data_IF_504676490268
#
_entry.id   IF_504676490268
#
_cell.length_a   1.000
_cell.length_b   1.000
_cell.length_c   1.000
_cell.angle_alpha   90.00
_cell.angle_beta   90.00
_cell.angle_gamma   90.00
#
_symmetry.space_group_name_H-M   'P 1'
#
loop_
_entity.id
_entity.type
_entity.pdbx_description
1 polymer ?
#
# COMPACT_ATOMS: atom_id res chain seq x y z
N UNK A 1 -3.53 8.13 -22.61
CA UNK A 1 -3.98 8.58 -21.42
C UNK A 1 -4.35 7.82 -20.11
N UNK A 2 -4.10 6.87 -19.87
CA UNK A 2 -4.12 6.22 -18.96
C UNK A 2 -3.62 5.96 -17.61
N UNK A 3 -2.32 5.68 -17.71
CA UNK A 3 -1.45 5.66 -16.39
C UNK A 3 -1.72 6.81 -15.41
N UNK A 4 -1.52 8.11 -15.98
CA UNK A 4 -1.27 9.17 -14.94
C UNK A 4 -2.75 9.32 -14.38
N UNK A 5 -3.61 8.85 -15.36
CA UNK A 5 -5.21 9.01 -15.01
C UNK A 5 -5.19 7.95 -13.36
N UNK A 6 -4.94 6.91 -13.58
CA UNK A 6 -5.12 5.62 -12.64
C UNK A 6 -4.50 6.54 -11.40
N UNK A 7 -3.12 7.18 -11.13
CA UNK A 7 -2.51 7.29 -10.24
C UNK A 7 -3.35 8.72 -9.61
N UNK A 8 -3.49 9.74 -10.18
CA UNK A 8 -4.51 10.37 -10.11
C UNK A 8 -5.74 9.95 -9.30
N UNK A 9 -6.50 8.95 -9.30
CA UNK A 9 -7.88 8.36 -9.03
C UNK A 9 -7.32 7.27 -7.69
N UNK A 10 -6.13 6.99 -7.64
CA UNK A 10 -5.39 6.82 -6.43
C UNK A 10 -5.33 7.33 -5.56
N UNK A 11 -4.65 8.37 -5.78
CA UNK A 11 -3.92 9.48 -5.13
C UNK A 11 -5.53 10.43 -3.80
N UNK A 12 -6.47 10.28 -4.70
CA UNK A 12 -7.96 10.73 -4.08
C UNK A 12 -8.84 9.72 -3.32
N UNK A 13 -8.53 8.74 -3.15
CA UNK A 13 -9.24 7.28 -1.90
C UNK A 13 -8.99 8.12 -0.82
N UNK A 14 -8.35 9.27 -0.04
CA UNK A 14 -7.91 9.15 1.26
C UNK A 14 -9.60 10.88 1.35
N UNK A 15 -10.84 10.82 0.70
CA UNK A 15 -10.96 11.23 0.93
C UNK A 15 -12.93 11.27 1.31
N UNK A 16 -12.82 10.07 1.50
CA UNK A 16 -14.60 9.21 1.25
C UNK A 16 -14.26 8.30 2.43
N UNK A 17 -13.63 8.57 3.83
CA UNK A 17 -14.29 7.33 4.94
C UNK A 17 -15.19 8.26 5.98
N UNK A 18 -16.29 8.65 5.88
CA UNK A 18 -17.12 9.33 6.64
C UNK A 18 -17.13 8.03 8.28
N UNK A 19 -16.13 8.28 9.05
CA UNK A 19 -16.44 7.93 10.19
C UNK A 19 -17.15 8.55 11.07
N UNK A 20 -18.15 8.31 11.46
CA UNK A 20 -19.55 9.14 12.83
C UNK A 20 -18.39 8.62 13.83
N UNK A 21 -17.57 9.77 14.65
CA UNK A 21 -16.78 8.93 15.92
C UNK A 21 -17.01 10.48 16.52
N UNK A 22 -17.79 10.80 17.47
CA UNK A 22 -18.34 11.96 18.30
C UNK A 22 -17.71 11.50 19.33
N UNK A 23 -16.60 12.97 19.87
CA UNK A 23 -16.46 13.55 21.28
C UNK A 23 -15.06 13.49 21.59
N UNK A 24 -15.25 15.05 21.94
CA UNK A 24 -14.23 15.52 22.44
C UNK A 24 -13.49 15.51 23.75
N UNK A 25 -12.03 15.30 23.55
CA UNK A 25 -11.02 16.41 24.86
C UNK A 25 -9.98 16.77 24.60
N UNK A 26 -9.13 17.56 24.29
CA UNK A 26 -8.05 17.89 24.63
C UNK A 26 -7.87 17.65 26.30
N UNK A 27 -6.61 18.19 26.70
CA UNK A 27 -5.34 18.41 26.26
C UNK A 27 -4.21 17.62 27.21
N UNK A 28 -2.27 18.39 27.00
CA UNK A 28 -1.93 18.33 27.73
C UNK A 28 -0.96 16.91 27.96
N UNK A 29 0.16 16.72 27.62
CA UNK A 29 1.99 16.98 28.60
C UNK A 29 3.08 17.12 27.59
N UNK A 30 4.45 17.60 27.92
CA UNK A 30 5.60 17.95 27.43
C UNK A 30 6.57 16.85 28.03
N UNK A 31 7.43 15.76 26.82
CA UNK A 31 8.67 15.58 27.55
C UNK A 31 9.71 16.43 26.43
N UNK A 32 10.51 16.71 27.42
CA UNK A 32 12.11 16.52 26.69
C UNK A 32 12.54 15.95 26.70
N UNK A 33 13.81 15.54 25.07
CA UNK A 33 15.01 14.60 25.98
C UNK A 33 16.17 14.97 24.61
N UNK A 34 17.14 15.60 25.27
CA UNK A 34 18.49 15.76 24.61
C UNK A 34 19.41 14.79 23.88
N UNK A 35 19.54 14.85 22.81
CA UNK A 35 20.13 13.87 21.95
C UNK A 35 21.55 14.55 21.84
N UNK A 36 22.75 14.13 22.21
CA UNK A 36 24.64 14.51 22.10
C UNK A 36 24.54 13.94 21.13
N UNK A 37 26.06 14.40 19.86
CA UNK A 37 26.17 13.55 18.87
C UNK A 37 26.82 12.27 18.62
N UNK A 38 27.41 11.20 17.56
CA UNK A 38 28.61 11.74 16.83
C UNK A 38 28.21 10.70 15.75
N UNK A 39 29.10 11.32 14.60
CA UNK A 39 29.69 10.42 13.39
C UNK A 39 29.88 9.13 13.42
N UNK A 40 29.61 7.95 12.50
CA UNK A 40 30.65 7.77 11.54
C UNK A 40 30.23 6.76 10.27
N UNK A 41 30.74 7.19 9.02
CA UNK A 41 30.43 6.49 8.00
C UNK A 41 31.63 4.81 7.79
N UNK A 42 31.03 3.93 7.28
CA UNK A 42 31.26 2.70 6.84
C UNK A 42 31.40 2.03 5.35
N UNK A 43 32.35 2.29 4.68
CA UNK A 43 32.62 1.73 3.48
C UNK A 43 32.42 0.83 2.65
N UNK A 44 32.12 0.81 1.92
CA UNK A 44 31.51 -0.80 1.07
C UNK A 44 32.68 -1.09 0.27
N UNK A 45 33.24 -2.44 0.11
CA UNK A 45 34.42 -3.32 -0.29
C UNK A 45 33.29 -3.48 -1.60
N UNK A 46 33.94 -3.42 -2.96
CA UNK A 46 33.86 -4.00 -3.79
C UNK A 46 34.91 -5.18 -4.05
N UNK A 47 34.38 -6.30 -4.06
CA UNK A 47 34.52 -7.58 -4.75
C UNK A 47 33.81 -7.89 -6.21
N UNK A 48 34.83 -8.04 -7.03
CA UNK A 48 34.81 -8.52 -8.51
C UNK A 48 34.99 -10.14 -8.50
N UNK A 49 34.27 -10.84 -8.68
CA UNK A 49 34.23 -12.23 -9.22
C UNK A 49 33.70 -12.20 -10.64
N UNK A 50 34.30 -12.64 -11.62
CA UNK A 50 33.85 -13.01 -12.94
C UNK A 50 33.60 -14.51 -12.96
N UNK A 51 32.75 -15.24 -13.57
CA UNK A 51 32.73 -15.65 -15.28
C UNK A 51 31.79 -16.25 -15.72
N UNK A 52 30.79 -15.69 -16.64
CA UNK A 52 30.50 -16.65 -17.81
C UNK A 52 29.14 -17.06 -17.42
N UNK A 53 27.48 -16.41 -18.07
CA UNK A 53 27.11 -16.87 -19.71
C UNK A 53 25.97 -16.51 -19.93
N UNK A 54 26.03 -16.26 -21.00
CA UNK A 54 25.23 -15.72 -22.44
C UNK A 54 23.69 -15.92 -22.02
N UNK A 55 22.66 -15.31 -21.37
CA UNK A 55 21.22 -15.30 -21.58
C UNK A 55 20.90 -13.58 -21.81
N UNK A 56 20.51 -13.10 -22.81
CA UNK A 56 19.51 -11.84 -22.84
C UNK A 56 18.82 -11.56 -21.54
N UNK A 57 19.41 -10.98 -20.59
CA UNK A 57 18.22 -10.26 -19.53
C UNK A 57 17.82 -8.79 -19.77
N UNK A 58 16.43 -9.23 -19.93
CA UNK A 58 15.90 -8.00 -19.37
C UNK A 58 16.30 -7.58 -18.16
N UNK A 59 16.62 -6.24 -18.27
CA UNK A 59 16.77 -5.77 -16.68
C UNK A 59 15.79 -5.73 -15.43
N UNK A 60 15.90 -7.11 -14.74
CA UNK A 60 15.45 -7.50 -13.79
C UNK A 60 15.09 -6.34 -12.87
N UNK A 61 13.94 -5.47 -13.03
CA UNK A 61 13.40 -4.44 -11.96
C UNK A 61 14.37 -4.77 -10.25
N UNK A 62 14.77 -3.52 -10.38
CA UNK A 62 15.53 -3.96 -8.84
C UNK A 62 14.34 -3.29 -7.95
N UNK A 63 14.22 -5.12 -7.30
CA UNK A 63 13.01 -4.79 -5.83
C UNK A 63 14.04 -3.97 -4.25
N UNK A 64 13.24 -2.83 -4.54
CA UNK A 64 13.48 -1.84 -2.84
C UNK A 64 12.80 -2.20 -1.84
N UNK A 65 13.90 -2.62 -0.76
CA UNK A 65 13.27 -2.15 0.17
C UNK A 65 12.60 -1.14 0.89
N UNK A 66 11.45 -0.89 1.68
CA UNK A 66 10.97 0.22 2.11
C UNK A 66 10.02 -0.37 3.26
N UNK A 67 10.20 0.88 4.27
CA UNK A 67 10.33 0.72 5.65
C UNK A 67 8.86 2.24 5.69
N UNK A 68 7.68 1.76 5.86
CA UNK A 68 6.64 3.20 6.18
C UNK A 68 7.68 2.94 8.11
N UNK A 69 7.89 4.41 8.40
CA UNK A 69 8.64 4.69 9.65
C UNK A 69 8.08 4.84 10.75
N UNK A 70 6.83 5.30 10.29
CA UNK A 70 5.74 5.49 11.48
C UNK A 70 5.03 4.28 11.99
N UNK A 71 4.75 3.41 10.92
CA UNK A 71 4.27 1.73 11.40
C UNK A 71 4.85 0.94 11.78
N UNK A 72 6.34 1.17 11.01
CA UNK A 72 7.21 -0.28 11.33
C UNK A 72 7.23 -0.99 9.98
N UNK A 73 6.55 -1.45 9.30
CA UNK A 73 5.67 -2.32 8.06
C UNK A 73 7.00 -2.15 7.75
N UNK A 74 7.39 -2.97 7.11
CA UNK A 74 8.11 -3.61 5.77
C UNK A 74 7.90 -3.88 4.73
N UNK A 75 7.92 -3.83 3.14
CA UNK A 75 7.84 -4.25 2.18
C UNK A 75 8.63 -4.23 0.97
N UNK A 76 8.09 -4.80 -0.02
CA UNK A 76 9.47 -4.38 -0.74
C UNK A 76 8.54 -4.08 -2.85
N UNK A 77 8.94 -3.13 -3.47
CA UNK A 77 8.06 -2.74 -4.73
C UNK A 77 9.64 -2.82 -5.55
N UNK A 78 9.07 -2.71 -7.34
CA UNK A 78 9.98 -3.11 -8.35
C UNK A 78 10.11 -2.00 -8.93
N UNK A 79 11.14 -0.82 -7.84
CA UNK A 79 11.92 0.57 -8.25
C UNK A 79 11.67 1.06 -6.73
N UNK A 80 12.22 2.47 -6.88
CA UNK A 80 11.94 3.73 -5.41
C UNK A 80 10.37 3.79 -5.49
N UNK A 81 9.76 3.75 -4.50
CA UNK A 81 7.97 4.57 -4.60
C UNK A 81 8.10 5.81 -4.57
N UNK A 82 7.41 6.26 -5.16
CA UNK A 82 6.92 8.07 -4.89
C UNK A 82 6.35 7.81 -3.37
N UNK A 83 5.96 8.95 -2.65
CA UNK A 83 5.53 8.76 -1.69
C UNK A 83 4.21 9.98 -1.52
N UNK A 84 3.06 9.67 -1.02
CA UNK A 84 2.29 10.90 -0.64
C UNK A 84 2.12 10.67 0.68
N UNK A 85 1.84 11.74 1.08
CA UNK A 85 0.99 11.92 2.60
C UNK A 85 -0.36 12.28 1.85
N UNK A 86 -1.19 11.37 2.70
CA UNK A 86 -2.30 11.20 2.85
C UNK A 86 -2.65 12.06 3.95
N UNK A 87 -2.46 13.48 4.18
CA UNK A 87 -3.03 14.05 5.41
C UNK A 87 -4.07 15.09 4.58
N UNK A 88 -5.21 14.96 6.05
CA UNK A 88 -7.00 16.20 5.18
C UNK A 88 -7.46 15.32 4.32
N UNK A 89 -7.33 13.65 4.39
CA UNK A 89 -8.87 13.41 4.45
C UNK A 89 -10.05 14.18 4.96
N UNK A 90 -10.87 14.14 4.34
CA UNK A 90 -12.14 14.95 4.61
C UNK A 90 -12.71 14.54 6.19
N UNK A 91 -12.31 13.16 6.65
CA UNK A 91 -12.09 12.45 7.45
C UNK A 91 -11.37 12.27 9.35
N UNK A 92 -10.04 12.88 8.90
CA UNK A 92 -8.94 13.15 9.69
C UNK A 92 -8.27 12.21 10.14
N UNK A 93 -7.90 11.05 8.67
CA UNK A 93 -7.55 10.18 8.70
C UNK A 93 -5.94 10.24 8.21
N UNK A 94 -5.17 9.93 9.00
CA UNK A 94 -3.50 10.11 8.75
C UNK A 94 -3.22 8.73 8.13
N UNK A 95 -2.39 8.93 6.40
CA UNK A 95 -2.34 7.84 5.41
C UNK A 95 -0.56 8.53 4.82
N UNK A 96 -0.04 7.26 4.29
CA UNK A 96 1.16 7.12 3.73
C UNK A 96 0.42 6.54 2.31
N UNK A 97 0.80 6.66 0.86
CA UNK A 97 0.52 5.79 -0.28
C UNK A 97 2.14 5.61 -0.85
N UNK A 98 2.72 4.67 -1.23
CA UNK A 98 3.99 4.50 -1.40
C UNK A 98 3.18 3.83 -3.10
N UNK A 99 3.84 4.20 -4.13
CA UNK A 99 3.50 3.48 -5.10
C UNK A 99 4.70 3.90 -6.48
N UNK A 100 4.80 2.76 -7.47
CA UNK A 100 5.31 2.40 -8.15
C UNK A 100 5.05 2.53 -9.32
N UNK A 101 4.98 3.21 -10.64
CA UNK A 101 4.42 2.67 -11.57
C UNK A 101 5.76 2.36 -12.78
N UNK A 102 5.27 1.11 -13.13
CA UNK A 102 6.05 0.45 -13.99
C UNK A 102 5.63 -0.16 -15.25
N UNK A 103 6.32 -0.76 -16.84
CA UNK A 103 6.17 -0.46 -17.72
C UNK A 103 4.81 -1.65 -17.78
N UNK A 104 4.67 -2.14 -16.88
CA UNK A 104 3.20 -3.24 -16.72
C UNK A 104 1.88 -2.92 -16.13
N UNK A 105 2.08 -1.72 -15.21
CA UNK A 105 1.00 -0.70 -14.63
C UNK A 105 1.71 -0.25 -13.38
N UNK A 106 0.34 -0.27 -12.67
CA UNK A 106 0.78 0.25 -11.17
C UNK A 106 0.56 -0.71 -9.97
N UNK A 107 1.54 -0.47 -9.37
CA UNK A 107 1.53 -1.46 -7.87
C UNK A 107 1.89 -0.58 -6.71
N UNK A 108 1.65 -0.81 -5.83
CA UNK A 108 1.70 0.07 -4.22
C UNK A 108 0.90 -0.81 -3.44
N UNK A 109 1.36 0.19 -1.91
CA UNK A 109 0.74 0.10 -0.75
C UNK A 109 0.38 1.16 0.06
N UNK A 110 -0.88 1.62 0.86
CA UNK A 110 -1.58 2.68 0.94
C UNK A 110 -1.02 1.60 2.94
N UNK A 111 -0.63 2.44 3.89
CA UNK A 111 -0.69 2.30 5.58
C UNK A 111 -1.60 3.67 5.91
N UNK A 112 -2.97 3.06 6.65
CA UNK A 112 -3.96 4.35 7.25
C UNK A 112 -3.55 4.06 8.49
N UNK A 113 -3.64 5.47 9.42
CA UNK A 113 -3.56 5.42 10.50
C UNK A 113 -5.26 5.27 11.29
N UNK A 114 -5.93 4.19 10.97
CA UNK A 114 -7.47 4.02 11.26
C UNK A 114 -7.70 2.92 12.47
N UNK A 115 -7.48 3.02 13.57
CA UNK A 115 -8.11 2.27 14.82
C UNK A 115 -8.97 1.21 14.60
N UNK A 116 -9.46 0.67 14.95
CA UNK A 116 -10.53 -0.70 14.94
C UNK A 116 -11.30 -0.45 13.25
N UNK A 117 -10.30 -0.68 12.60
CA UNK A 117 -10.50 -0.89 11.02
C UNK A 117 -11.12 -2.65 10.54
N UNK A 118 -10.71 -3.47 11.77
CA UNK A 118 -10.72 -4.50 11.43
C UNK A 118 -11.99 -4.94 11.18
N UNK A 119 -13.49 -4.83 11.67
CA UNK A 119 -14.89 -5.21 11.98
C UNK A 119 -15.11 -3.77 10.09
N UNK A 120 -14.57 -3.52 9.60
CA UNK A 120 -15.00 -2.92 8.48
C UNK A 120 -14.20 -3.00 6.91
N UNK A 121 -13.66 -4.06 7.14
CA UNK A 121 -13.02 -4.25 5.69
C UNK A 121 -13.61 -4.63 4.41
N UNK A 122 -14.92 -5.04 4.44
CA UNK A 122 -15.78 -5.24 3.33
C UNK A 122 -16.30 -3.71 2.67
N UNK A 123 -16.64 -2.95 3.99
CA UNK A 123 -16.85 -1.52 3.62
C UNK A 123 -15.65 -0.77 2.85
N UNK A 124 -14.54 -1.14 3.56
CA UNK A 124 -13.25 -0.37 3.15
C UNK A 124 -13.05 -0.81 1.86
N UNK A 125 -13.53 -1.84 1.18
CA UNK A 125 -13.28 -2.24 -0.37
C UNK A 125 -14.54 -1.50 -0.87
N UNK A 126 -15.16 -1.80 -0.74
CA UNK A 126 -16.65 -0.52 -1.21
C UNK A 126 -15.85 1.24 -1.39
N UNK A 127 -15.47 1.25 -0.34
CA UNK A 127 -14.77 3.09 -0.08
C UNK A 127 -13.77 3.40 -0.90
N UNK A 128 -13.07 2.15 -1.26
CA UNK A 128 -12.07 2.49 -2.21
C UNK A 128 -12.77 2.11 -3.59
N UNK A 129 -13.19 1.49 -3.99
CA UNK A 129 -14.13 1.72 -5.27
C UNK A 129 -14.74 2.75 -5.66
N UNK A 130 -15.16 3.15 -4.69
CA UNK A 130 -16.40 4.55 -4.80
C UNK A 130 -15.25 5.73 -5.11
N UNK A 131 -14.29 5.70 -4.04
CA UNK A 131 -12.94 6.91 -4.34
C UNK A 131 -12.50 6.78 -5.87
N UNK A 132 -12.13 5.77 -5.86
CA UNK A 132 -11.47 5.68 -7.31
C UNK A 132 -12.26 5.60 -8.29
N UNK A 133 -13.59 5.27 -8.46
CA UNK A 133 -14.54 5.66 -9.14
C UNK A 133 -15.08 7.05 -9.20
N UNK A 134 -15.28 8.05 -8.44
CA UNK A 134 -15.91 9.24 -8.26
C UNK A 134 -15.08 10.30 -9.29
N UNK A 135 -14.58 9.82 -10.03
CA UNK A 135 -13.83 10.81 -10.75
C UNK A 135 -13.64 9.82 -12.14
N UNK A 136 -14.36 8.80 -12.88
CA UNK A 136 -14.45 8.04 -13.52
C UNK A 136 -15.19 8.85 -14.61
N UNK A 137 -14.71 9.00 -15.44
CA UNK A 137 -15.68 10.14 -16.93
C UNK A 137 -16.59 9.06 -17.47
N UNK A 138 -16.66 8.42 -17.27
CA UNK A 138 -17.41 7.10 -18.21
C UNK A 138 -17.17 5.62 -17.13
N UNK A 139 -18.56 4.69 -17.49
CA UNK A 139 -18.88 3.76 -16.59
C UNK A 139 -18.17 2.39 -17.12
N UNK A 140 -17.22 2.80 -18.36
CA UNK A 140 -16.12 1.95 -18.85
C UNK A 140 -15.15 2.07 -18.11
N UNK A 141 -14.68 2.94 -17.21
CA UNK A 141 -13.31 3.23 -16.41
C UNK A 141 -13.79 2.62 -14.96
N UNK A 142 -14.89 2.86 -14.56
CA UNK A 142 -15.80 1.98 -13.55
C UNK A 142 -14.93 0.64 -13.51
N UNK A 143 -13.99 0.86 -11.66
CA UNK A 143 -13.59 -0.55 -11.64
C UNK A 143 -14.55 -1.13 -10.06
N UNK A 144 -14.92 -2.73 -10.70
CA UNK A 144 -15.62 -3.22 -9.97
C UNK A 144 -14.67 -4.53 -9.21
N UNK A 145 -15.11 -4.89 -8.13
CA UNK A 145 -14.21 -6.51 -7.28
C UNK A 145 -15.12 -7.87 -7.49
N UNK A 146 -14.60 -8.65 -7.88
CA UNK A 146 -15.00 -10.25 -8.28
C UNK A 146 -13.85 -10.78 -7.11
N UNK A 147 -14.52 -12.15 -7.17
CA UNK A 147 -13.98 -13.00 -6.61
C UNK A 147 -12.97 -12.69 -4.82
N UNK A 148 -14.12 -11.85 -4.29
CA UNK A 148 -13.66 -11.41 -3.14
C UNK A 148 -13.87 -12.34 -1.77
N UNK A 149 -12.94 -12.65 -0.90
CA UNK A 149 -12.59 -13.85 0.24
C UNK A 149 -12.05 -13.19 1.46
N UNK A 150 -12.54 -13.47 2.59
CA UNK A 150 -11.86 -13.30 3.92
C UNK A 150 -10.43 -14.39 4.18
N UNK A 151 -9.43 -13.74 4.66
CA UNK A 151 -8.14 -14.31 4.87
C UNK A 151 -7.46 -13.61 5.62
N UNK A 152 -6.10 -14.08 6.37
CA UNK A 152 -5.87 -13.64 7.29
C UNK A 152 -4.44 -13.52 6.87
N UNK A 153 -3.10 -12.36 7.36
CA UNK A 153 -2.40 -12.36 7.54
C UNK A 153 -1.39 -12.59 8.88
N UNK A 154 -0.47 -12.68 9.36
CA UNK A 154 0.22 -12.86 10.24
C UNK A 154 -0.65 -12.65 11.63
N UNK A 155 -1.78 -13.52 11.24
CA UNK A 155 -3.26 -13.46 12.10
C UNK A 155 -3.88 -12.36 12.33
N UNK A 156 -3.57 -11.31 11.56
CA UNK A 156 -4.35 -10.32 11.49
C UNK A 156 -5.72 -10.16 10.42
N UNK A 157 -7.22 -9.69 10.33
CA UNK A 157 -8.07 -10.26 9.35
C UNK A 157 -7.78 -9.29 8.11
N UNK A 158 -8.00 -10.13 6.72
CA UNK A 158 -7.75 -9.82 5.90
C UNK A 158 -8.77 -9.79 5.28
N UNK A 159 -8.93 -9.00 3.42
CA UNK A 159 -9.80 -9.19 2.85
C UNK A 159 -9.08 -9.48 1.33
N UNK A 160 -9.22 -10.39 0.44
CA UNK A 160 -8.82 -9.93 -0.89
C UNK A 160 -9.80 -10.07 -1.91
N UNK A 161 -9.25 -9.09 -3.02
CA UNK A 161 -10.76 -9.27 -4.47
C UNK A 161 -9.63 -8.87 -5.35
N UNK A 162 -10.36 -9.75 -6.31
CA UNK A 162 -9.97 -9.14 -7.92
C UNK A 162 -10.26 -7.78 -8.21
N UNK A 163 -9.45 -7.19 -9.33
CA UNK A 163 -10.32 -6.05 -9.77
C UNK A 163 -10.28 -6.04 -11.05
N UNK A 164 -11.25 -5.22 -11.37
CA UNK A 164 -11.40 -5.44 -13.14
C UNK A 164 -12.59 -4.17 -13.68
N UNK A 165 -12.17 -3.76 -15.05
CA UNK A 165 -12.97 -2.44 -15.51
C UNK A 165 -13.14 -2.96 -17.03
N UNK A 166 -14.37 -2.66 -17.68
CA UNK A 166 -14.41 -2.76 -18.92
C UNK A 166 -13.86 -2.46 -20.08
N UNK A 167 -13.31 -0.92 -19.73
CA UNK A 167 -11.70 -0.52 -20.63
C UNK A 167 -10.58 -1.53 -20.82
N UNK A 168 -10.59 -2.64 -19.98
CA UNK A 168 -9.64 -3.52 -19.74
C UNK A 168 -8.64 -3.72 -19.20
N UNK A 169 -8.70 -2.03 -17.79
CA UNK A 169 -8.21 -2.05 -16.69
C UNK A 169 -8.39 -3.88 -15.78
N UNK A 170 -7.26 -4.49 -14.75
CA UNK A 170 -7.26 -5.64 -14.30
C UNK A 170 -6.35 -5.45 -13.39
N UNK A 171 -6.86 -5.70 -12.09
CA UNK A 171 -5.76 -6.27 -10.99
C UNK A 171 -6.21 -6.89 -9.95
N UNK A 172 -5.59 -6.46 -8.47
CA UNK A 172 -5.94 -7.15 -7.66
C UNK A 172 -5.74 -6.11 -6.31
N UNK A 173 -6.18 -6.24 -5.50
CA UNK A 173 -6.17 -5.99 -3.94
C UNK A 173 -6.42 -6.60 -2.75
N UNK A 174 -5.76 -6.04 -2.10
CA UNK A 174 -5.56 -6.86 -0.26
C UNK A 174 -5.22 -5.96 0.28
N UNK A 175 -6.74 -5.71 1.19
CA UNK A 175 -7.27 -4.95 2.64
C UNK A 175 -6.60 -5.54 4.01
N UNK A 176 -5.70 -5.11 4.81
CA UNK A 176 -4.97 -5.77 5.94
C UNK A 176 -5.72 -4.54 6.71
N UNK A 177 -6.24 -5.33 8.66
CA UNK A 177 -6.72 -4.07 9.62
C UNK A 177 -6.29 -5.04 10.63
N UNK A 178 -5.30 -4.17 11.21
CA UNK A 178 -5.04 -4.42 12.85
C UNK A 178 -5.22 -3.34 13.55
N UNK A 179 -4.51 -3.51 15.19
CA UNK A 179 -5.43 -2.55 15.75
C UNK A 179 -5.63 -0.92 15.61
N UNK A 180 -4.65 -0.73 14.95
CA UNK A 180 -4.14 0.86 14.51
C UNK A 180 -3.91 1.17 13.62
N UNK A 181 -3.55 0.01 12.33
CA UNK A 181 -3.40 0.64 10.95
C UNK A 181 -4.40 -0.45 10.30
N UNK A 182 -4.52 0.38 8.90
CA UNK A 182 -5.48 -0.72 7.70
C UNK A 182 -4.17 0.11 6.69
N UNK A 183 -4.38 -0.99 6.06
CA UNK A 183 -3.42 -1.65 5.08
C UNK A 183 -3.88 -1.58 3.71
N UNK A 184 -3.66 -1.52 2.52
CA UNK A 184 -4.22 -1.55 1.03
C UNK A 184 -3.08 -1.47 0.44
N UNK A 185 -3.13 -2.82 -0.14
CA UNK A 185 -2.16 -3.10 -0.75
C UNK A 185 -3.12 -3.64 -2.36
N UNK A 186 -2.18 -3.05 -3.55
CA UNK A 186 -2.83 -2.89 -4.94
C UNK A 186 -2.16 -3.18 -6.05
N UNK A 187 -2.54 -3.80 -7.07
CA UNK A 187 -1.55 -3.74 -8.22
C UNK A 187 -3.00 -3.83 -9.26
N UNK A 188 -2.94 -2.42 -10.10
CA UNK A 188 -3.75 -2.44 -11.53
C UNK A 188 -2.82 -1.82 -12.12
N UNK A 189 -3.32 -2.63 -14.07
CA UNK A 189 -2.52 -2.84 -14.95
C UNK A 189 -3.67 -3.08 -16.32
N UNK A 190 -3.56 -3.08 -17.55
CA UNK A 190 -4.21 -3.23 -18.57
C UNK A 190 -4.39 -5.27 -18.65
N UNK A 191 -5.15 -5.31 -19.20
CA UNK A 191 -5.59 -6.91 -19.34
C UNK A 191 -4.03 -7.58 -20.12
N UNK A 192 -3.76 -6.84 -20.72
CA UNK A 192 -2.79 -7.88 -21.95
C UNK A 192 -1.66 -8.28 -20.63
N UNK A 193 -1.21 -6.80 -19.64
CA UNK A 193 -0.28 -7.21 -18.64
C UNK A 193 -0.72 -8.18 -17.73
N UNK A 194 -1.53 -8.63 -17.38
CA UNK A 194 -2.64 -9.06 -16.28
C UNK A 194 -1.89 -10.21 -15.33
N UNK A 195 -0.90 -11.49 -16.62
CA UNK A 195 -0.38 -12.01 -15.70
C UNK A 195 1.20 -11.31 -15.26
N UNK A 196 1.97 -10.22 -15.77
CA UNK A 196 2.77 -9.77 -15.43
C UNK A 196 2.62 -8.65 -13.83
N UNK A 197 1.72 -8.21 -13.85
CA UNK A 197 1.03 -7.48 -12.96
C UNK A 197 0.52 -8.77 -12.00
N UNK A 198 0.20 -9.72 -12.14
CA UNK A 198 0.15 -10.62 -10.83
C UNK A 198 1.00 -11.01 -10.05
N UNK A 199 1.95 -11.55 -10.96
CA UNK A 199 3.27 -11.39 -10.25
C UNK A 199 3.92 -10.82 -9.58
N UNK A 200 4.30 -9.29 -9.92
CA UNK A 200 4.28 -8.29 -9.19
C UNK A 200 4.26 -8.15 -7.99
N UNK A 201 2.61 -8.50 -7.89
CA UNK A 201 1.88 -8.12 -6.99
C UNK A 201 1.68 -9.54 -5.78
N UNK A 202 2.21 -10.40 -6.20
CA UNK A 202 2.17 -11.62 -5.30
C UNK A 202 4.12 -11.51 -4.95
N UNK A 203 4.99 -11.06 -5.86
CA UNK A 203 6.24 -10.61 -4.83
C UNK A 203 5.98 -9.38 -3.95
N UNK A 204 4.75 -8.62 -3.97
CA UNK A 204 4.65 -7.38 -3.00
C UNK A 204 4.05 -8.17 -1.65
N UNK A 205 3.35 -8.72 -2.04
CA UNK A 205 2.57 -9.93 -0.92
C UNK A 205 3.44 -10.55 -0.01
N UNK A 206 4.63 -11.29 -0.82
CA UNK A 206 5.06 -12.36 -0.06
C UNK A 206 6.60 -11.51 0.74
N UNK A 207 6.79 -10.08 0.06
CA UNK A 207 7.69 -9.37 0.95
C UNK A 207 7.15 -8.28 1.99
N UNK A 208 5.72 -8.12 2.04
CA UNK A 208 5.25 -7.66 3.20
C UNK A 208 5.35 -8.00 4.91
N UNK A 209 6.23 -7.66 5.86
CA UNK A 209 6.41 -7.81 6.93
C UNK A 209 5.58 -7.01 7.72
N UNK A 210 4.77 -7.01 8.76
CA UNK A 210 4.28 -6.51 9.79
C UNK A 210 4.72 -6.62 11.06
N UNK A 211 5.06 -5.80 11.91
CA UNK A 211 5.66 -5.74 13.36
C UNK A 211 4.91 -6.62 13.97
N UNK A 212 5.40 -7.20 15.13
CA UNK A 212 4.72 -7.75 16.16
C UNK A 212 4.32 -7.51 16.96
N UNK A 213 2.68 -7.47 16.57
CA UNK A 213 2.31 -6.87 17.93
C UNK A 213 2.56 -7.70 19.36
N UNK A 214 2.91 -6.91 20.00
CA UNK A 214 3.64 -7.33 21.32
C UNK A 214 2.27 -7.35 22.17
N UNK A 215 2.32 -8.76 22.74
CA UNK A 215 1.07 -8.47 23.48
C UNK A 215 0.54 -7.95 25.07
N UNK A 216 0.19 -7.02 25.30
CA UNK A 216 -0.09 -6.29 26.49
C UNK A 216 0.18 -7.10 27.57
N UNK A 217 0.86 -7.59 28.24
CA UNK A 217 0.92 -8.22 29.76
C UNK A 217 0.20 -7.37 30.48
N UNK A 218 -1.04 -7.36 30.64
CA UNK A 218 -1.58 -6.88 31.81
C UNK A 218 -1.12 -7.52 32.69
N UNK A 219 -0.23 -6.64 33.64
CA UNK A 219 0.36 -7.15 35.26
C UNK A 219 -0.58 -7.10 36.13
#
# INVERSE_FOLDING_TARGET
MTRRSHLQRITLLAASTTMAVGGAVLPSSAFAATSAPHTAATTITAGHDAHHQHAGAASAKQWVETTDTASGIKFRLPGKPEVEKLTKAKDGVNGRLYMVETDDGIVGLAVLDLPGAQAYLDDSLRGFLDGYNENCASSREKLASTDVHKTTVDGRPALDAHLSAPDGTVGSARLIADDTHYIQLLSLGPKENGKPMSETYQQLLTSLHMPDTSPTRAG
#
